data_IF_307192937681
#
_entry.id   IF_307192937681
#
_cell.length_a   1.000
_cell.length_b   1.000
_cell.length_c   1.000
_cell.angle_alpha   90.00
_cell.angle_beta   90.00
_cell.angle_gamma   90.00
#
_symmetry.space_group_name_H-M   'P 1'
#
loop_
_entity.id
_entity.type
_entity.pdbx_description
1 polymer ?
#
# COMPACT_ATOMS: atom_id res chain seq x y z
N UNK A 1 14.43 -17.29 21.39
CA UNK A 1 13.38 -17.68 20.38
C UNK A 1 13.13 -16.22 20.01
N UNK A 2 13.47 -15.99 18.23
CA UNK A 2 12.97 -14.47 17.98
C UNK A 2 10.97 -14.06 17.64
N UNK A 3 10.77 -13.31 17.96
CA UNK A 3 8.93 -13.51 18.14
C UNK A 3 8.83 -13.53 16.33
N UNK A 4 7.74 -13.97 16.20
CA UNK A 4 7.00 -14.30 14.93
C UNK A 4 7.39 -12.83 13.91
N UNK A 5 6.91 -12.33 14.28
CA UNK A 5 6.81 -10.07 14.09
C UNK A 5 8.59 -9.60 13.93
N UNK A 6 9.38 -9.96 14.48
CA UNK A 6 10.56 -9.79 14.13
C UNK A 6 11.54 -10.88 13.06
N UNK A 7 10.67 -11.98 12.94
CA UNK A 7 11.21 -12.91 11.51
C UNK A 7 10.23 -12.13 10.25
N UNK A 8 9.14 -11.62 10.62
CA UNK A 8 8.75 -11.19 9.20
C UNK A 8 9.26 -10.17 8.94
N UNK A 9 9.65 -8.73 9.51
CA UNK A 9 10.31 -7.62 9.42
C UNK A 9 11.38 -8.22 8.99
N UNK A 10 12.45 -8.74 9.60
CA UNK A 10 13.54 -9.23 8.52
C UNK A 10 13.98 -9.72 7.69
N UNK A 11 12.47 -10.18 6.92
CA UNK A 11 12.39 -11.17 5.64
C UNK A 11 12.48 -9.50 4.17
N UNK A 12 13.36 -10.81 3.19
CA UNK A 12 13.42 -9.27 2.30
C UNK A 12 12.50 -9.53 1.46
N UNK A 13 11.86 -10.57 1.58
CA UNK A 13 10.25 -11.07 0.06
C UNK A 13 9.25 -10.31 0.93
N UNK A 14 8.74 -9.77 2.25
CA UNK A 14 8.16 -9.49 3.30
C UNK A 14 7.83 -7.57 2.58
N UNK A 15 9.16 -6.75 2.54
CA UNK A 15 9.05 -5.80 2.23
C UNK A 15 8.87 -5.42 0.54
N UNK A 16 9.06 -6.15 -0.24
CA UNK A 16 8.54 -6.47 -1.36
C UNK A 16 7.19 -6.92 -2.01
N UNK A 17 6.80 -7.43 -1.27
CA UNK A 17 5.70 -7.80 -1.13
C UNK A 17 4.56 -6.29 -0.47
N UNK A 18 5.52 -5.77 0.65
CA UNK A 18 4.63 -4.60 1.02
C UNK A 18 4.70 -3.64 -0.30
N UNK A 19 5.76 -3.21 -0.79
CA UNK A 19 6.03 -2.28 -2.11
C UNK A 19 5.25 -2.47 -3.27
N UNK A 20 5.37 -4.10 -3.30
CA UNK A 20 4.35 -4.84 -4.62
C UNK A 20 2.63 -4.05 -4.18
N UNK A 21 2.23 -4.72 -3.31
CA UNK A 21 1.01 -4.44 -2.54
C UNK A 21 0.33 -2.48 -2.73
N UNK A 22 1.45 -2.41 -1.99
CA UNK A 22 1.45 -0.81 -1.64
C UNK A 22 0.88 0.21 -3.12
N UNK A 23 1.60 -0.39 -4.30
CA UNK A 23 1.84 0.48 -5.31
C UNK A 23 0.29 0.04 -6.17
N UNK A 24 0.27 -1.30 -5.90
CA UNK A 24 -1.13 -1.80 -7.00
C UNK A 24 -2.12 -1.00 -5.80
N UNK A 25 -2.33 -1.01 -4.65
CA UNK A 25 -3.27 -0.12 -3.79
C UNK A 25 -3.25 1.72 -4.52
N UNK A 26 -2.09 2.27 -4.40
CA UNK A 26 -1.97 3.33 -4.77
C UNK A 26 -2.54 3.73 -6.39
N UNK A 27 -2.08 2.55 -7.32
CA UNK A 27 -2.59 2.96 -8.66
C UNK A 27 -3.90 2.80 -8.53
N UNK A 28 -4.61 1.69 -8.00
CA UNK A 28 -6.40 1.64 -8.01
C UNK A 28 -7.22 2.76 -7.53
N UNK A 29 -6.53 2.71 -5.99
CA UNK A 29 -7.06 4.35 -5.44
C UNK A 29 -7.20 5.61 -6.37
N UNK A 30 -6.53 5.79 -7.35
CA UNK A 30 -6.26 7.34 -8.01
C UNK A 30 -6.90 7.31 -9.43
N UNK A 31 -7.04 5.92 -10.03
CA UNK A 31 -7.66 5.11 -11.01
C UNK A 31 -9.18 5.42 -10.70
N UNK A 32 -9.36 5.01 -9.68
CA UNK A 32 -11.17 5.00 -8.82
C UNK A 32 -11.55 6.40 -8.65
N UNK A 33 -10.53 6.95 -7.92
CA UNK A 33 -10.81 8.66 -7.65
C UNK A 33 -10.94 9.61 -8.80
N UNK A 34 -9.68 9.18 -10.34
CA UNK A 34 -9.66 9.79 -11.55
C UNK A 34 -11.38 9.39 -11.93
N UNK A 35 -11.39 7.68 -12.54
CA UNK A 35 -13.20 8.07 -12.77
C UNK A 35 -14.08 8.74 -12.16
N UNK A 36 -14.38 8.50 -10.88
CA UNK A 36 -15.48 8.85 -10.30
C UNK A 36 -15.25 9.99 -9.66
N UNK A 37 -14.58 10.83 -9.12
CA UNK A 37 -13.94 12.09 -8.36
C UNK A 37 -13.88 12.97 -9.91
N UNK A 38 -13.43 12.42 -10.92
CA UNK A 38 -13.31 13.77 -12.17
C UNK A 38 -14.42 13.10 -12.99
N UNK A 39 -14.82 12.45 -13.26
CA UNK A 39 -15.83 11.81 -14.35
C UNK A 39 -14.71 11.31 -15.43
N UNK A 40 -13.88 10.82 -15.15
CA UNK A 40 -12.58 10.72 -16.52
C UNK A 40 -12.30 11.96 -17.02
N UNK A 41 -12.16 13.20 -16.43
CA UNK A 41 -11.41 14.45 -16.89
C UNK A 41 -10.06 14.65 -16.16
N UNK A 42 -8.87 14.42 -17.22
CA UNK A 42 -7.83 14.11 -16.90
C UNK A 42 -7.11 15.36 -16.46
N UNK A 43 -7.74 16.80 -17.36
CA UNK A 43 -7.30 17.58 -17.00
C UNK A 43 -7.60 18.24 -15.77
N UNK A 44 -9.09 18.26 -15.34
CA UNK A 44 -9.24 18.59 -13.76
C UNK A 44 -8.59 17.92 -12.69
N UNK A 45 -8.64 16.71 -12.98
CA UNK A 45 -7.79 15.75 -12.08
C UNK A 45 -6.21 16.15 -11.63
N UNK A 46 -5.43 16.69 -12.66
CA UNK A 46 -4.10 16.70 -12.56
C UNK A 46 -4.20 18.40 -12.09
N UNK A 47 -5.26 19.35 -12.59
CA UNK A 47 -5.18 20.84 -12.05
C UNK A 47 -5.24 20.58 -10.13
N UNK A 48 -6.21 19.99 -10.04
CA UNK A 48 -6.71 19.86 -8.72
C UNK A 48 -5.80 19.18 -7.75
N UNK A 49 -4.64 17.92 -8.16
CA UNK A 49 -4.31 17.22 -7.91
C UNK A 49 -2.28 17.87 -7.36
N UNK A 50 -2.05 18.94 -8.61
CA UNK A 50 -0.79 19.19 -8.78
C UNK A 50 -0.65 20.45 -8.51
N UNK A 51 -2.05 21.71 -7.91
CA UNK A 51 -1.86 23.10 -7.35
C UNK A 51 -1.57 23.08 -6.40
N UNK A 52 -0.70 24.14 -6.59
CA UNK A 52 -0.24 24.49 -4.41
C UNK A 52 0.30 23.77 -3.63
N UNK A 53 -0.43 23.69 -2.25
CA UNK A 53 0.02 22.69 -1.24
C UNK A 53 -0.52 21.68 -1.47
N UNK A 54 -1.53 21.46 -2.43
CA UNK A 54 -2.57 20.09 -2.37
C UNK A 54 -1.62 18.94 -2.96
N UNK A 55 -0.63 19.62 -3.82
CA UNK A 55 0.64 18.46 -4.37
C UNK A 55 1.23 17.53 -3.63
N UNK A 56 1.62 18.35 -2.26
CA UNK A 56 2.21 17.63 -1.19
C UNK A 56 1.62 16.76 -0.34
N UNK A 57 0.36 17.71 -0.19
CA UNK A 57 -1.15 16.78 0.43
C UNK A 57 -1.15 15.25 0.00
N UNK A 58 -1.41 15.63 -1.48
CA UNK A 58 -1.38 14.12 -2.66
C UNK A 58 -0.08 13.47 -2.46
N UNK A 59 0.89 13.11 -2.72
CA UNK A 59 2.06 12.43 -2.66
C UNK A 59 2.66 11.98 -0.91
N UNK A 60 2.27 12.85 -0.35
CA UNK A 60 2.06 12.12 1.39
C UNK A 60 1.16 11.24 1.97
N UNK A 61 0.36 11.18 0.86
CA UNK A 61 -1.07 10.35 1.34
C UNK A 61 -0.72 9.18 0.38
N UNK A 62 -0.83 9.79 -0.96
CA UNK A 62 -0.14 8.20 -1.19
C UNK A 62 0.57 7.16 -1.14
N UNK A 63 2.05 7.40 -0.40
CA UNK A 63 3.31 7.49 0.28
C UNK A 63 2.86 6.52 1.57
N UNK A 64 1.86 7.35 2.37
CA UNK A 64 1.83 6.32 3.69
C UNK A 64 0.39 5.89 3.17
N UNK A 65 -0.31 6.22 2.66
CA UNK A 65 -1.70 5.10 2.02
C UNK A 65 -1.28 3.80 1.66
N UNK A 66 -0.29 4.03 0.53
CA UNK A 66 0.40 2.77 -0.27
C UNK A 66 1.10 1.91 1.01
N UNK A 67 2.18 2.62 2.14
CA UNK A 67 2.92 2.08 2.58
C UNK A 67 2.23 0.93 3.80
N UNK A 68 0.96 2.19 4.33
CA UNK A 68 0.51 1.60 5.39
C UNK A 68 -0.55 -0.03 4.99
N UNK A 69 -1.14 0.36 3.68
CA UNK A 69 -1.69 -0.44 3.44
C UNK A 69 -0.87 -1.68 2.94
N UNK A 70 0.10 -1.80 1.89
CA UNK A 70 1.08 -2.41 2.02
C UNK A 70 1.63 -3.40 3.10
N UNK A 71 1.72 -2.59 3.70
CA UNK A 71 2.26 -3.57 5.40
C UNK A 71 1.17 -4.30 6.26
N UNK A 72 0.45 -3.18 6.35
CA UNK A 72 -0.85 -4.15 7.05
C UNK A 72 -1.24 -5.54 6.35
N UNK A 73 -1.56 -5.59 4.94
CA UNK A 73 -2.14 -7.04 4.49
C UNK A 73 -0.97 -7.71 3.82
N UNK A 74 0.41 -7.47 3.67
CA UNK A 74 1.52 -8.10 4.03
C UNK A 74 1.66 -9.13 4.95
N UNK A 75 1.79 -8.14 5.79
CA UNK A 75 1.87 -8.54 7.33
C UNK A 75 0.69 -9.53 7.72
N UNK A 76 -0.19 -9.36 7.53
CA UNK A 76 -1.57 -10.31 8.28
C UNK A 76 -1.55 -11.65 7.22
N UNK A 77 -0.72 -11.33 5.35
CA UNK A 77 -0.75 -12.26 4.78
C UNK A 77 0.59 -13.35 5.35
N UNK A 78 1.67 -12.77 5.98
CA UNK A 78 2.77 -13.54 6.27
C UNK A 78 2.63 -14.41 7.61
N UNK A 79 1.97 -13.74 8.28
CA UNK A 79 1.14 -14.08 9.59
C UNK A 79 0.74 -15.15 9.53
N UNK A 80 -0.31 -15.23 8.43
CA UNK A 80 -1.18 -16.71 8.71
C UNK A 80 -0.76 -17.61 7.88
N UNK A 81 0.51 -17.27 6.88
CA UNK A 81 1.22 -18.68 6.79
C UNK A 81 2.19 -19.29 7.56
N UNK A 82 2.79 -18.13 8.52
CA UNK A 82 3.93 -18.78 9.62
C UNK A 82 2.63 -19.60 10.35
N UNK A 83 1.38 -19.12 10.73
CA UNK A 83 0.51 -20.32 11.37
C UNK A 83 0.31 -21.40 10.82
N UNK A 84 0.11 -21.65 9.71
CA UNK A 84 -0.54 -22.33 8.84
C UNK A 84 0.76 -23.75 9.01
N UNK A 85 1.52 -23.23 8.36
CA UNK A 85 3.30 -23.95 8.90
C UNK A 85 3.63 -24.66 10.07
N UNK A 86 3.31 -23.98 11.08
CA UNK A 86 3.22 -24.71 12.49
C UNK A 86 2.38 -25.82 12.84
N UNK A 87 0.83 -25.75 12.03
CA UNK A 87 -0.54 -26.42 12.38
C UNK A 87 0.21 -27.79 11.77
N UNK A 88 1.18 -27.84 10.75
CA UNK A 88 1.12 -29.19 9.83
C UNK A 88 2.38 -29.91 9.97
N UNK A 89 2.99 -29.41 11.09
CA UNK A 89 4.57 -30.35 11.62
C UNK A 89 3.72 -30.59 13.31
#
# INVERSE_FOLDING_TARGET
MMSSFKQILKAPNFWKSVLFIGLAFVLLYNAIDYAFGYSMNWDQFLATKWQGSTKWRFIIANILGGALYGFIISFLRYRKQILQDKHKK
#
